data_IF_064715152577
#
_entry.id   IF_064715152577
#
_cell.length_a   1.000
_cell.length_b   1.000
_cell.length_c   1.000
_cell.angle_alpha   90.00
_cell.angle_beta   90.00
_cell.angle_gamma   90.00
#
_symmetry.space_group_name_H-M   'P 1'
#
loop_
_entity.id
_entity.type
_entity.pdbx_description
1 polymer ?
#
# COMPACT_ATOMS: atom_id res chain seq x y z
N UNK A 1 1.01 44.98 -51.36
CA UNK A 1 0.44 44.31 -52.26
C UNK A 1 -1.35 45.36 -52.41
N UNK A 2 -1.65 46.19 -52.23
CA UNK A 2 -2.53 46.56 -53.83
C UNK A 2 -3.31 45.87 -54.35
N UNK A 3 -4.92 45.80 -54.39
CA UNK A 3 -5.56 46.03 -55.64
C UNK A 3 -7.27 46.65 -54.95
N UNK A 4 -6.94 47.52 -55.98
CA UNK A 4 -8.58 48.23 -55.70
C UNK A 4 -8.98 47.64 -56.88
N UNK A 5 -10.85 47.64 -56.89
CA UNK A 5 -11.14 48.09 -58.02
C UNK A 5 -13.33 48.68 -57.24
N UNK A 6 -13.54 49.37 -57.46
CA UNK A 6 -14.15 50.44 -58.41
C UNK A 6 -15.53 49.94 -58.96
N UNK A 7 -16.50 50.80 -58.59
CA UNK A 7 -17.84 51.40 -59.48
C UNK A 7 -18.69 50.23 -60.22
N UNK A 8 -20.26 50.50 -59.39
CA UNK A 8 -20.85 51.14 -60.53
C UNK A 8 -22.28 51.73 -59.90
N UNK A 9 -22.55 52.60 -59.98
CA UNK A 9 -23.90 53.66 -59.44
C UNK A 9 -24.57 53.10 -61.00
N UNK A 10 -26.05 52.47 -60.18
CA UNK A 10 -26.92 52.56 -61.04
C UNK A 10 -28.31 53.52 -60.42
N UNK A 11 -28.50 54.61 -60.74
CA UNK A 11 -29.68 55.63 -60.39
C UNK A 11 -31.00 54.81 -60.83
N UNK A 12 -31.98 54.64 -59.80
CA UNK A 12 -33.28 54.63 -60.25
C UNK A 12 -34.03 55.18 -59.82
N UNK A 13 -34.93 56.45 -60.24
CA UNK A 13 -35.54 57.10 -59.87
C UNK A 13 -37.29 56.18 -59.34
N UNK A 14 -37.51 56.52 -58.28
CA UNK A 14 -39.06 56.02 -58.00
C UNK A 14 -39.84 57.35 -57.42
N UNK A 15 -40.73 57.64 -58.23
CA UNK A 15 -41.93 58.53 -57.34
C UNK A 15 -42.51 58.56 -56.72
N UNK A 16 -42.39 59.42 -55.71
CA UNK A 16 -43.31 60.12 -54.34
C UNK A 16 -44.62 59.73 -54.87
N UNK A 17 -45.28 58.95 -54.27
CA UNK A 17 -46.95 58.95 -54.53
C UNK A 17 -47.12 59.07 -53.06
N UNK A 18 -47.92 60.29 -52.59
CA UNK A 18 -48.02 60.26 -51.37
C UNK A 18 -49.22 59.54 -50.60
N UNK A 19 -49.73 58.57 -50.29
CA UNK A 19 -50.60 57.62 -49.50
C UNK A 19 -50.20 57.34 -48.30
N UNK A 20 -50.75 58.74 -47.65
CA UNK A 20 -50.25 57.93 -46.18
C UNK A 20 -50.84 56.82 -45.16
N UNK A 21 -49.93 56.24 -44.62
CA UNK A 21 -49.62 54.91 -43.99
C UNK A 21 -50.21 55.69 -42.42
N UNK A 22 -51.07 55.61 -42.04
CA UNK A 22 -51.57 55.40 -40.68
C UNK A 22 -50.93 54.14 -40.05
N UNK A 23 -49.71 54.54 -38.95
CA UNK A 23 -49.16 53.56 -37.88
C UNK A 23 -50.00 53.95 -37.03
N UNK A 24 -50.75 52.66 -36.86
CA UNK A 24 -51.38 52.44 -35.44
C UNK A 24 -50.27 51.54 -34.46
N UNK A 25 -49.67 52.31 -33.94
CA UNK A 25 -48.49 52.57 -33.03
C UNK A 25 -49.48 51.36 -31.50
N UNK A 26 -49.24 50.13 -31.78
CA UNK A 26 -50.18 49.33 -30.82
C UNK A 26 -49.23 49.33 -29.75
N UNK A 27 -49.40 50.00 -28.83
CA UNK A 27 -48.75 49.72 -27.61
C UNK A 27 -49.05 48.55 -26.54
N UNK A 28 -48.25 47.60 -27.35
CA UNK A 28 -48.26 46.29 -26.66
C UNK A 28 -46.35 46.10 -26.45
N UNK A 29 -46.12 46.58 -25.46
CA UNK A 29 -44.68 46.53 -24.77
C UNK A 29 -44.70 46.83 -23.38
N UNK A 30 -45.71 46.79 -22.26
CA UNK A 30 -45.02 46.70 -21.20
C UNK A 30 -45.10 45.05 -20.02
N UNK A 31 -46.15 44.36 -20.86
CA UNK A 31 -46.45 43.22 -19.88
C UNK A 31 -45.27 42.26 -20.57
N UNK A 32 -44.78 42.03 -21.78
CA UNK A 32 -43.88 41.31 -21.64
C UNK A 32 -42.38 41.72 -21.06
N UNK A 33 -42.00 42.55 -20.76
CA UNK A 33 -41.28 42.98 -19.71
C UNK A 33 -41.05 42.36 -18.50
N UNK A 34 -42.77 42.79 -17.67
CA UNK A 34 -42.88 42.27 -16.54
C UNK A 34 -43.05 40.47 -16.63
N UNK A 35 -43.59 39.80 -17.50
CA UNK A 35 -43.39 38.14 -17.20
C UNK A 35 -41.96 37.89 -17.64
N UNK A 36 -40.64 38.48 -18.33
CA UNK A 36 -39.64 37.64 -18.04
C UNK A 36 -38.96 38.36 -16.84
N UNK A 37 -39.24 39.60 -15.68
CA UNK A 37 -38.77 39.74 -14.90
C UNK A 37 -39.45 38.74 -13.85
N UNK A 38 -40.61 38.29 -13.64
CA UNK A 38 -40.99 37.15 -13.09
C UNK A 38 -40.45 35.72 -13.21
N UNK A 39 -40.14 35.63 -14.62
CA UNK A 39 -39.62 34.24 -14.39
C UNK A 39 -38.23 34.78 -14.18
N UNK A 40 -37.50 35.67 -14.08
CA UNK A 40 -35.95 35.64 -13.27
C UNK A 40 -35.99 35.50 -12.29
N UNK A 41 -37.18 35.78 -11.54
CA UNK A 41 -36.80 36.52 -9.97
C UNK A 41 -37.47 34.59 -9.37
N UNK A 42 -38.17 34.15 -10.42
CA UNK A 42 -38.81 32.53 -10.23
C UNK A 42 -37.56 32.20 -9.84
N UNK A 43 -36.51 32.05 -11.10
CA UNK A 43 -35.74 31.16 -11.23
C UNK A 43 -34.78 31.70 -10.06
N UNK A 44 -34.28 32.71 -9.69
CA UNK A 44 -33.14 33.32 -8.75
C UNK A 44 -33.88 32.60 -7.45
N UNK A 45 -35.47 32.31 -7.10
CA UNK A 45 -35.89 32.01 -5.83
C UNK A 45 -35.86 30.42 -5.63
N UNK A 46 -36.61 30.08 -6.98
CA UNK A 46 -35.60 28.41 -6.98
C UNK A 46 -34.24 28.13 -6.91
N UNK A 47 -33.47 28.50 -7.90
CA UNK A 47 -31.73 28.54 -7.77
C UNK A 47 -31.27 28.30 -6.03
N UNK A 48 -31.89 29.64 -4.97
CA UNK A 48 -31.45 30.01 -3.70
C UNK A 48 -32.12 28.54 -3.19
N UNK A 49 -33.40 28.46 -3.38
CA UNK A 49 -33.13 26.97 -2.39
C UNK A 49 -33.18 25.78 -2.73
N UNK A 50 -32.83 25.58 -4.16
CA UNK A 50 -31.87 24.80 -4.70
C UNK A 50 -30.50 24.46 -3.67
N UNK A 51 -29.60 25.39 -3.60
CA UNK A 51 -28.43 25.57 -3.07
C UNK A 51 -28.63 25.75 -1.92
N UNK A 52 -29.38 26.67 -0.91
CA UNK A 52 -29.29 26.23 0.43
C UNK A 52 -30.17 24.96 1.03
N UNK A 53 -31.24 23.77 0.55
CA UNK A 53 -31.32 22.79 0.34
C UNK A 53 -30.41 21.87 0.24
N UNK A 54 -29.84 22.18 -1.09
CA UNK A 54 -28.70 21.12 -1.38
C UNK A 54 -27.67 21.22 -0.30
N UNK A 55 -26.88 22.47 0.36
CA UNK A 55 -25.94 23.18 1.01
C UNK A 55 -26.14 22.20 2.60
N UNK A 56 -28.01 22.83 2.96
CA UNK A 56 -28.03 21.88 3.80
C UNK A 56 -27.63 20.23 4.21
N UNK A 57 -28.63 19.70 2.87
CA UNK A 57 -28.77 18.30 3.24
C UNK A 57 -26.98 17.86 2.95
N UNK A 58 -26.00 18.11 2.60
CA UNK A 58 -25.26 18.11 2.22
C UNK A 58 -23.93 18.28 4.05
N UNK A 59 -24.21 19.19 4.87
CA UNK A 59 -24.05 19.52 6.01
C UNK A 59 -24.63 18.46 6.95
N UNK A 60 -25.91 18.08 6.68
CA UNK A 60 -26.39 16.71 7.53
C UNK A 60 -25.89 15.74 7.79
N UNK A 61 -25.84 15.77 6.26
CA UNK A 61 -25.23 13.98 6.22
C UNK A 61 -23.84 14.25 6.47
N UNK A 62 -22.92 15.18 6.78
CA UNK A 62 -21.83 15.06 7.08
C UNK A 62 -21.57 14.78 8.79
N UNK A 63 -22.81 15.38 9.38
CA UNK A 63 -22.49 14.61 11.37
C UNK A 63 -22.57 13.74 11.20
N UNK A 64 -22.49 13.42 12.51
CA UNK A 64 -21.77 12.15 13.22
C UNK A 64 -22.64 10.85 13.38
N UNK A 65 -24.04 12.26 13.87
CA UNK A 65 -25.05 11.18 14.49
C UNK A 65 -26.07 10.66 12.99
N UNK A 66 -25.34 11.55 11.43
CA UNK A 66 -26.15 10.71 10.49
C UNK A 66 -25.08 9.26 10.40
N UNK A 67 -23.75 9.45 10.16
CA UNK A 67 -23.06 8.08 9.49
C UNK A 67 -23.42 6.87 10.66
N UNK A 68 -23.63 7.44 12.25
CA UNK A 68 -23.82 6.38 13.13
C UNK A 68 -25.69 5.71 13.47
N UNK A 69 -26.39 6.04 11.96
CA UNK A 69 -27.49 5.88 12.24
C UNK A 69 -27.41 4.08 11.61
N UNK A 70 -26.68 4.02 11.09
CA UNK A 70 -26.96 2.40 10.46
C UNK A 70 -25.74 2.02 11.17
N UNK A 71 -26.54 -0.22 11.30
CA UNK A 71 -25.98 -0.49 12.25
C UNK A 71 -24.52 -1.57 12.36
N UNK A 72 -23.80 -1.01 10.52
CA UNK A 72 -23.12 -1.50 10.38
C UNK A 72 -22.02 -0.80 10.78
N UNK A 73 -22.29 0.47 11.71
CA UNK A 73 -21.39 1.60 12.05
C UNK A 73 -21.14 1.52 13.32
N UNK A 74 -22.19 0.66 14.21
CA UNK A 74 -21.79 0.63 15.90
C UNK A 74 -20.46 0.23 15.82
N UNK A 75 -19.75 -0.91 15.15
CA UNK A 75 -18.27 -1.19 15.31
C UNK A 75 -17.57 -0.48 15.27
N UNK A 76 -17.29 0.63 13.59
CA UNK A 76 -16.48 1.92 13.62
C UNK A 76 -16.31 2.56 14.78
N UNK A 77 -17.83 2.95 15.11
CA UNK A 77 -17.34 4.26 16.39
C UNK A 77 -17.41 3.42 17.56
N UNK A 78 -17.46 2.21 18.03
CA UNK A 78 -16.85 1.80 19.36
C UNK A 78 -14.83 1.93 19.09
N UNK A 79 -14.54 1.43 17.49
CA UNK A 79 -13.22 1.38 17.71
C UNK A 79 -13.28 2.94 17.69
N UNK A 80 -13.53 3.56 17.08
CA UNK A 80 -13.05 5.15 17.31
C UNK A 80 -13.52 5.86 18.46
N UNK A 81 -14.41 5.43 19.35
CA UNK A 81 -14.22 5.89 21.03
C UNK A 81 -12.91 5.79 21.42
N UNK A 82 -12.33 4.31 21.74
CA UNK A 82 -11.16 3.93 21.70
C UNK A 82 -10.01 4.88 21.03
N UNK A 83 -10.28 5.81 20.64
CA UNK A 83 -8.89 6.66 19.86
C UNK A 83 -8.48 7.76 20.46
N UNK A 84 -7.58 8.21 20.18
CA UNK A 84 -7.36 9.27 20.85
C UNK A 84 -7.86 11.08 20.13
N UNK A 85 -8.36 10.40 18.81
CA UNK A 85 -8.94 11.24 18.52
C UNK A 85 -10.72 11.73 18.69
N UNK A 86 -10.88 10.72 19.06
CA UNK A 86 -12.39 10.70 20.06
C UNK A 86 -12.35 11.62 21.50
N UNK A 87 -11.19 11.14 22.12
CA UNK A 87 -11.26 11.90 23.80
C UNK A 87 -9.64 12.06 23.82
N UNK A 88 -8.65 13.11 24.04
CA UNK A 88 -7.53 13.77 24.53
C UNK A 88 -7.47 14.18 25.73
N UNK A 89 -6.10 14.75 25.74
CA UNK A 89 -5.96 15.72 27.22
C UNK A 89 -6.49 17.09 26.52
N UNK A 90 -5.83 17.82 25.44
CA UNK A 90 -6.87 18.29 24.88
C UNK A 90 -7.67 19.36 24.96
N UNK A 91 -8.75 18.32 24.65
CA UNK A 91 -10.45 18.29 24.74
C UNK A 91 -10.75 18.71 22.92
N UNK A 92 -10.00 18.25 22.01
CA UNK A 92 -10.24 18.77 20.84
C UNK A 92 -10.92 17.03 20.44
N UNK A 93 -12.22 17.08 19.84
CA UNK A 93 -12.30 16.12 18.83
C UNK A 93 -12.65 16.13 17.16
N UNK A 94 -11.95 14.93 16.81
CA UNK A 94 -12.37 14.59 15.45
C UNK A 94 -14.00 14.33 14.90
N UNK A 95 -14.41 14.78 14.28
CA UNK A 95 -15.93 14.03 13.73
C UNK A 95 -15.29 13.26 12.83
N UNK A 96 -16.48 12.09 12.22
CA UNK A 96 -15.95 11.34 11.54
C UNK A 96 -15.68 12.13 10.03
N UNK A 97 -16.79 13.16 9.96
CA UNK A 97 -16.48 13.93 8.34
C UNK A 97 -15.20 14.49 8.60
N UNK A 98 -14.57 14.77 9.31
CA UNK A 98 -13.18 15.36 9.65
C UNK A 98 -12.11 14.76 8.92
N UNK A 99 -12.22 13.16 9.13
CA UNK A 99 -11.17 12.31 8.32
C UNK A 99 -11.64 11.90 7.06
N UNK A 100 -13.09 11.28 6.88
CA UNK A 100 -13.47 10.66 5.48
C UNK A 100 -14.36 11.39 4.61
N UNK A 101 -14.12 12.62 4.65
CA UNK A 101 -14.84 13.76 3.68
C UNK A 101 -13.66 14.85 3.48
N UNK A 102 -12.83 14.98 2.44
CA UNK A 102 -12.21 15.78 2.35
C UNK A 102 -12.92 17.76 2.12
N UNK A 103 -12.25 18.47 2.59
CA UNK A 103 -12.89 19.74 2.73
C UNK A 103 -12.72 20.15 0.47
N UNK A 104 -12.17 19.97 0.39
CA UNK A 104 -11.84 20.49 -1.40
C UNK A 104 -13.62 20.46 -2.22
N UNK A 105 -13.91 21.14 -2.73
CA UNK A 105 -15.53 21.57 -3.24
C UNK A 105 -15.63 19.76 -4.07
N UNK A 106 -14.55 19.55 -4.89
CA UNK A 106 -14.92 18.54 -6.15
C UNK A 106 -14.72 16.66 -5.23
N UNK A 107 -13.66 17.28 -4.64
CA UNK A 107 -13.33 15.78 -3.58
C UNK A 107 -14.83 15.48 -2.78
N UNK A 108 -15.32 16.38 -1.76
CA UNK A 108 -16.29 16.91 -0.84
C UNK A 108 -17.42 16.03 -2.06
N UNK A 109 -17.90 16.56 -3.12
CA UNK A 109 -18.62 15.72 -4.00
C UNK A 109 -18.51 15.17 -4.18
N UNK A 110 -17.58 14.15 -4.73
CA UNK A 110 -16.82 13.06 -5.32
C UNK A 110 -17.15 11.91 -4.32
N UNK A 111 -16.67 12.20 -3.28
CA UNK A 111 -16.70 11.45 -1.73
C UNK A 111 -18.18 11.55 -1.71
N UNK A 112 -18.92 11.85 -1.25
CA UNK A 112 -20.43 12.14 -0.86
C UNK A 112 -21.48 11.48 -1.82
N UNK A 113 -21.28 11.59 -3.09
CA UNK A 113 -21.48 10.47 -3.99
C UNK A 113 -21.23 9.37 -4.10
N UNK A 114 -19.67 9.01 -3.93
CA UNK A 114 -19.28 7.47 -3.75
C UNK A 114 -19.53 6.86 -2.60
N UNK A 115 -20.14 7.33 -1.50
CA UNK A 115 -20.99 6.93 -0.32
C UNK A 115 -21.60 6.54 -0.36
N UNK A 116 -22.81 6.71 -1.52
CA UNK A 116 -24.15 6.13 -1.98
C UNK A 116 -24.10 4.45 -2.22
N UNK A 117 -22.99 4.65 -2.20
CA UNK A 117 -22.56 3.02 -2.76
C UNK A 117 -22.63 2.24 -0.86
N UNK A 118 -22.12 2.57 -0.16
CA UNK A 118 -22.15 2.11 1.31
C UNK A 118 -23.69 2.15 2.09
N UNK A 119 -24.28 3.35 1.86
CA UNK A 119 -25.82 3.16 1.97
C UNK A 119 -26.41 2.39 1.28
N UNK A 120 -26.25 1.62 -0.13
CA UNK A 120 -26.76 0.86 -1.16
C UNK A 120 -26.17 -0.97 -0.10
N UNK A 121 -25.27 -0.48 -0.08
CA UNK A 121 -24.47 -2.18 0.75
C UNK A 121 -25.28 -2.11 1.85
N UNK A 122 -26.13 -1.20 2.50
CA UNK A 122 -26.62 -1.35 4.39
C UNK A 122 -27.73 -1.91 3.60
N UNK A 123 -28.69 -0.89 2.88
CA UNK A 123 -29.74 -1.07 2.39
C UNK A 123 -29.87 -2.75 1.62
N UNK A 124 -29.28 -2.88 1.33
CA UNK A 124 -29.37 -4.55 0.45
C UNK A 124 -28.78 -6.11 1.60
N UNK A 125 -28.33 -5.64 2.62
CA UNK A 125 -27.97 -6.55 3.44
C UNK A 125 -26.53 -6.60 3.32
N UNK A 126 -25.62 -6.32 2.70
CA UNK A 126 -24.30 -6.65 2.07
C UNK A 126 -23.17 -6.74 3.22
N UNK A 127 -23.46 -5.83 4.00
CA UNK A 127 -23.01 -5.74 5.40
C UNK A 127 -23.11 -5.33 6.60
N UNK A 128 -24.48 -5.52 6.64
CA UNK A 128 -25.72 -5.40 7.56
C UNK A 128 -25.40 -6.16 8.76
N UNK A 129 -24.72 -7.16 8.85
CA UNK A 129 -24.49 -7.98 10.06
C UNK A 129 -22.44 -8.18 10.69
N UNK A 130 -22.48 -8.13 11.54
CA UNK A 130 -20.84 -8.23 12.03
C UNK A 130 -20.05 -8.56 11.46
N UNK A 131 -20.48 -10.04 11.05
CA UNK A 131 -19.66 -11.01 9.96
C UNK A 131 -19.38 -10.74 8.72
N UNK A 132 -20.53 -9.98 7.88
CA UNK A 132 -20.80 -9.44 6.88
C UNK A 132 -19.79 -8.53 6.80
N UNK A 133 -20.16 -7.52 7.56
CA UNK A 133 -19.17 -6.31 8.02
C UNK A 133 -17.57 -6.94 8.33
N UNK A 134 -17.28 -7.81 9.12
CA UNK A 134 -15.66 -7.99 9.04
C UNK A 134 -15.02 -8.59 7.83
N UNK A 135 -16.09 -9.77 7.67
CA UNK A 135 -15.43 -9.80 5.65
C UNK A 135 -15.71 -9.12 4.52
N UNK A 136 -15.63 -7.57 4.84
CA UNK A 136 -15.73 -6.71 3.86
C UNK A 136 -14.50 -5.32 4.55
N UNK A 137 -14.40 -6.00 5.55
CA UNK A 137 -13.36 -4.47 6.72
C UNK A 137 -12.09 -4.12 5.95
N UNK A 138 -11.42 -5.17 5.11
CA UNK A 138 -10.05 -5.10 4.44
C UNK A 138 -10.35 -4.12 3.39
N UNK A 139 -11.80 -4.55 2.42
CA UNK A 139 -11.31 -4.09 1.78
C UNK A 139 -12.18 -2.76 1.41
N UNK A 140 -12.44 -2.04 2.35
CA UNK A 140 -12.66 -1.10 2.59
C UNK A 140 -12.27 -0.11 3.13
N UNK A 141 -11.31 -0.29 4.05
CA UNK A 141 -9.70 -0.16 4.35
C UNK A 141 -9.06 0.39 3.48
N UNK A 142 -8.61 -0.69 2.54
CA UNK A 142 -8.42 -0.07 1.65
C UNK A 142 -8.56 0.87 0.83
N UNK A 143 -9.65 0.83 0.17
CA UNK A 143 -10.48 2.43 -0.30
C UNK A 143 -10.55 3.39 0.53
N UNK A 144 -10.38 3.84 1.59
CA UNK A 144 -10.43 4.87 2.33
C UNK A 144 -8.68 5.18 2.29
N UNK A 145 -7.73 4.56 2.40
CA UNK A 145 -6.67 3.98 2.44
C UNK A 145 -6.02 4.72 1.14
N UNK A 146 -6.20 4.39 0.26
CA UNK A 146 -6.00 4.53 -1.72
C UNK A 146 -6.81 6.03 -1.26
N UNK A 147 -8.03 6.55 -1.35
CA UNK A 147 -8.05 7.80 -0.94
C UNK A 147 -7.19 8.82 -0.70
N UNK A 148 -7.53 8.18 0.68
CA UNK A 148 -6.08 9.72 1.29
C UNK A 148 -5.03 9.71 0.72
N UNK A 149 -4.48 8.46 -0.21
CA UNK A 149 -3.24 8.70 -0.11
C UNK A 149 -3.24 9.65 -2.23
N UNK A 150 -3.95 9.22 -2.56
CA UNK A 150 -4.96 9.79 -3.66
C UNK A 150 -4.13 11.69 -3.22
N UNK A 151 -4.78 11.95 -2.10
CA UNK A 151 -5.19 13.30 -1.81
C UNK A 151 -4.07 13.69 -0.57
N UNK A 152 -2.92 13.25 -0.69
CA UNK A 152 -1.74 13.49 0.26
C UNK A 152 -2.27 13.77 1.61
N UNK A 153 -2.79 12.58 2.15
CA UNK A 153 -3.47 12.99 3.43
C UNK A 153 -4.45 14.08 3.50
N UNK A 154 -5.04 14.92 2.73
CA UNK A 154 -5.43 16.06 2.73
C UNK A 154 -6.54 16.32 4.12
N UNK A 155 -7.06 15.58 4.72
CA UNK A 155 -8.06 15.14 5.68
C UNK A 155 -6.80 15.04 7.12
N UNK A 156 -5.88 14.59 7.41
CA UNK A 156 -5.02 14.90 8.30
C UNK A 156 -4.51 16.05 8.07
N UNK A 157 -3.95 16.70 7.10
CA UNK A 157 -3.30 18.18 6.83
C UNK A 157 -3.88 19.23 7.47
N UNK A 158 -5.43 18.59 7.78
CA UNK A 158 -6.17 20.10 7.94
C UNK A 158 -6.14 19.98 9.21
N UNK A 159 -5.89 19.18 10.23
CA UNK A 159 -5.08 19.65 11.96
C UNK A 159 -3.81 19.32 11.80
N UNK A 160 -3.13 18.66 11.06
CA UNK A 160 -1.69 18.29 11.47
C UNK A 160 -1.07 18.62 9.96
N UNK A 161 0.38 19.75 10.36
CA UNK A 161 0.95 20.60 9.06
C UNK A 161 2.08 20.26 9.77
N UNK A 162 3.19 19.63 9.18
CA UNK A 162 4.18 19.92 9.74
C UNK A 162 4.97 20.62 9.86
N UNK A 163 4.94 22.04 9.32
CA UNK A 163 5.47 23.02 9.78
C UNK A 163 5.38 23.46 11.61
N UNK A 164 4.29 22.72 11.76
CA UNK A 164 3.52 23.33 13.21
C UNK A 164 3.66 22.00 14.32
N UNK A 165 4.38 20.69 13.66
CA UNK A 165 4.94 20.24 14.91
C UNK A 165 6.16 20.37 15.19
N UNK A 166 6.39 20.51 16.99
CA UNK A 166 7.77 20.30 17.02
C UNK A 166 8.45 18.52 17.28
N UNK A 167 9.06 18.49 16.25
CA UNK A 167 9.61 17.22 15.85
C UNK A 167 10.74 16.52 16.73
N UNK A 168 10.95 17.86 17.68
CA UNK A 168 12.11 17.43 18.90
C UNK A 168 11.76 16.96 20.08
N UNK A 169 9.95 17.44 20.08
CA UNK A 169 9.36 16.90 21.39
C UNK A 169 9.12 15.44 21.61
N UNK A 170 9.19 14.82 19.56
CA UNK A 170 8.67 13.51 19.53
C UNK A 170 9.20 12.56 19.98
N UNK A 171 8.87 11.28 19.74
CA UNK A 171 9.33 10.32 20.09
C UNK A 171 10.74 9.95 19.43
N UNK A 172 11.48 9.25 19.55
CA UNK A 172 12.56 9.14 19.05
C UNK A 172 12.63 8.45 17.77
N UNK A 173 11.93 8.04 17.57
CA UNK A 173 11.43 6.98 16.03
C UNK A 173 10.35 8.32 15.60
N UNK A 174 9.42 8.69 15.83
CA UNK A 174 8.97 9.68 14.80
C UNK A 174 9.70 10.82 14.54
N UNK A 175 10.50 10.79 15.22
CA UNK A 175 11.75 12.27 15.05
C UNK A 175 12.46 11.65 14.15
N UNK A 176 13.11 10.38 13.63
CA UNK A 176 13.79 10.21 12.94
C UNK A 176 12.90 10.08 11.62
N UNK A 177 11.90 9.10 11.52
CA UNK A 177 11.17 8.97 10.40
C UNK A 177 10.66 10.45 9.95
N UNK A 178 9.95 10.81 10.37
CA UNK A 178 8.91 12.28 10.14
C UNK A 178 10.36 12.80 8.98
N UNK A 179 10.82 13.43 9.24
CA UNK A 179 12.31 14.29 8.10
C UNK A 179 12.52 13.09 7.09
N UNK A 180 12.37 11.92 7.15
CA UNK A 180 12.47 11.22 5.86
C UNK A 180 11.20 11.12 5.29
N UNK A 181 10.31 10.95 5.47
CA UNK A 181 9.04 10.58 4.81
C UNK A 181 8.49 12.18 4.43
N UNK A 182 9.17 13.15 4.75
CA UNK A 182 8.63 14.12 4.12
C UNK A 182 9.49 14.75 2.81
N UNK A 183 10.79 14.48 2.87
CA UNK A 183 11.77 14.33 1.96
C UNK A 183 11.48 13.35 0.92
N UNK A 184 10.95 11.83 1.09
CA UNK A 184 10.14 11.31 0.03
C UNK A 184 9.10 11.45 -0.13
N UNK A 185 8.20 12.53 -0.17
CA UNK A 185 6.81 12.84 -0.25
C UNK A 185 6.00 12.29 -0.08
N UNK A 186 5.94 10.87 1.30
CA UNK A 186 5.56 9.64 1.67
C UNK A 186 4.10 10.65 2.33
N UNK A 187 2.85 10.38 2.13
CA UNK A 187 1.68 10.49 2.88
C UNK A 187 1.31 10.08 4.42
N UNK A 188 0.77 10.92 4.80
CA UNK A 188 0.00 10.19 6.48
C UNK A 188 -0.04 9.29 6.64
N UNK A 189 -0.74 8.43 6.10
CA UNK A 189 -2.06 7.17 5.76
C UNK A 189 -1.02 6.22 5.09
N UNK A 190 0.55 6.53 5.14
CA UNK A 190 1.52 5.36 4.30
C UNK A 190 1.21 4.68 5.44
N UNK A 191 1.97 5.46 6.64
CA UNK A 191 2.67 4.95 8.28
C UNK A 191 1.40 4.58 8.90
N UNK A 192 0.49 6.01 9.19
CA UNK A 192 -0.11 5.97 10.29
C UNK A 192 -1.74 5.44 9.99
N UNK A 193 -1.85 4.16 9.60
CA UNK A 193 -2.93 3.51 9.90
C UNK A 193 -3.56 3.16 11.39
N UNK A 194 -5.00 3.29 11.45
CA UNK A 194 -5.08 2.33 12.68
C UNK A 194 -5.46 3.17 14.14
N UNK A 195 -5.11 4.65 12.94
CA UNK A 195 -5.09 5.80 14.12
C UNK A 195 -6.64 6.40 15.00
N UNK A 196 -7.64 5.57 14.27
CA UNK A 196 -9.21 5.59 14.74
C UNK A 196 -9.90 4.33 14.97
N UNK A 197 -9.17 3.40 14.28
CA UNK A 197 -10.32 2.05 14.00
C UNK A 197 -8.80 0.34 14.01
N UNK A 198 -9.29 -0.26 14.54
CA UNK A 198 -9.06 -1.43 14.93
C UNK A 198 -8.39 -1.70 13.34
N UNK A 199 -7.32 -2.25 13.15
CA UNK A 199 -6.72 -2.54 11.76
C UNK A 199 -7.48 -3.44 11.23
N UNK A 200 -7.74 -4.15 10.26
CA UNK A 200 -8.36 -5.56 9.36
C UNK A 200 -7.46 -6.57 9.76
N UNK A 201 -8.11 -7.16 9.62
CA UNK A 201 -7.00 -8.78 9.24
C UNK A 201 -6.53 -9.11 8.36
N UNK A 202 -4.92 -8.90 8.23
CA UNK A 202 -4.65 -8.75 7.10
C UNK A 202 -3.61 -10.07 6.48
N UNK A 203 -3.84 -10.93 6.97
CA UNK A 203 -3.58 -12.33 6.44
C UNK A 203 -3.79 -12.86 4.78
N UNK A 204 -5.16 -12.42 4.40
CA UNK A 204 -5.69 -12.43 3.29
C UNK A 204 -4.69 -11.60 1.99
N UNK A 205 -4.24 -10.59 2.62
CA UNK A 205 -3.06 -9.64 1.75
C UNK A 205 -2.05 -10.08 1.50
N UNK A 206 -1.39 -10.97 2.69
CA UNK A 206 -0.25 -11.79 2.81
C UNK A 206 -0.44 -12.85 1.86
N UNK A 207 -1.53 -13.80 1.97
CA UNK A 207 -1.68 -14.56 1.08
C UNK A 207 -1.88 -14.59 -0.18
N UNK A 208 -2.63 -13.50 -0.70
CA UNK A 208 -2.36 -13.05 -2.03
C UNK A 208 -1.43 -12.78 -2.68
N UNK A 209 -0.05 -12.20 -1.96
CA UNK A 209 0.97 -11.59 -2.18
C UNK A 209 2.23 -13.10 -2.74
N UNK A 210 1.77 -13.79 -1.09
CA UNK A 210 2.46 -15.70 -1.71
C UNK A 210 1.89 -16.12 -2.69
N UNK A 211 0.62 -16.46 -3.15
CA UNK A 211 0.37 -16.58 -4.29
C UNK A 211 0.52 -15.91 -5.62
N UNK A 212 0.41 -14.65 -5.71
CA UNK A 212 1.55 -13.91 -6.89
C UNK A 212 2.89 -14.50 -7.17
N UNK A 213 3.65 -14.87 -5.92
CA UNK A 213 5.03 -15.02 -5.71
C UNK A 213 5.17 -16.80 -6.55
N UNK A 214 4.02 -17.38 -5.85
CA UNK A 214 3.74 -18.79 -6.48
C UNK A 214 3.48 -18.95 -7.90
N UNK A 215 2.89 -17.94 -8.75
CA UNK A 215 2.40 -17.95 -9.76
C UNK A 215 3.42 -17.27 -11.07
N UNK A 216 4.84 -16.44 -10.30
CA UNK A 216 5.74 -16.07 -10.54
C UNK A 216 6.36 -17.14 -11.08
N UNK A 217 6.71 -17.95 -9.90
CA UNK A 217 7.65 -19.61 -9.88
C UNK A 217 7.70 -19.83 -11.02
N UNK A 218 6.30 -20.56 -11.27
CA UNK A 218 6.07 -21.18 -12.39
C UNK A 218 6.05 -20.79 -14.29
N UNK A 219 6.46 -19.39 -13.83
CA UNK A 219 6.50 -18.98 -15.23
C UNK A 219 8.33 -18.76 -15.70
N UNK A 220 8.99 -19.24 -14.47
CA UNK A 220 10.53 -19.00 -15.16
C UNK A 220 11.15 -19.31 -16.26
N UNK A 221 12.17 -19.10 -16.71
CA UNK A 221 12.40 -19.24 -18.03
C UNK A 221 13.10 -20.56 -17.73
N UNK A 222 12.86 -21.61 -18.59
CA UNK A 222 13.94 -22.89 -18.59
C UNK A 222 15.68 -22.67 -18.70
N UNK A 223 16.04 -21.40 -19.07
CA UNK A 223 17.34 -20.91 -19.46
C UNK A 223 18.00 -20.34 -18.26
N UNK A 224 17.28 -19.77 -17.45
CA UNK A 224 17.56 -19.00 -16.03
C UNK A 224 19.03 -19.97 -15.11
N UNK A 225 20.03 -19.34 -14.94
CA UNK A 225 20.98 -20.41 -14.54
C UNK A 225 21.26 -19.60 -13.05
N UNK A 226 20.88 -18.71 -12.65
CA UNK A 226 20.63 -18.42 -11.13
C UNK A 226 18.79 -17.80 -10.62
N UNK A 227 18.56 -18.74 -9.25
CA UNK A 227 17.15 -18.69 -8.78
C UNK A 227 17.47 -18.38 -7.07
N UNK A 228 16.51 -18.00 -7.23
CA UNK A 228 16.05 -17.62 -5.70
C UNK A 228 14.86 -18.68 -4.92
N UNK A 229 14.90 -19.04 -3.75
CA UNK A 229 13.84 -19.67 -3.21
C UNK A 229 12.85 -18.82 -2.49
N UNK A 230 11.66 -19.15 -2.87
CA UNK A 230 10.38 -18.28 -2.56
C UNK A 230 9.48 -18.65 -1.61
N UNK A 231 10.24 -19.87 -0.75
CA UNK A 231 9.54 -20.41 0.33
C UNK A 231 10.25 -21.15 1.12
N UNK A 232 10.69 -21.88 2.62
CA UNK A 232 11.22 -23.20 2.57
C UNK A 232 11.15 -24.22 2.18
N UNK A 233 11.54 -24.97 1.54
CA UNK A 233 11.61 -25.82 0.58
C UNK A 233 12.71 -27.15 0.77
N UNK A 234 11.82 -28.45 1.06
CA UNK A 234 13.14 -29.64 1.02
C UNK A 234 13.87 -29.61 -0.13
N UNK A 235 15.37 -30.00 0.04
CA UNK A 235 16.11 -30.63 -1.05
C UNK A 235 16.66 -32.18 -1.11
N UNK A 236 16.97 -32.79 -1.93
CA UNK A 236 17.47 -34.17 -1.77
C UNK A 236 18.86 -34.00 -2.46
N UNK A 237 19.22 -35.20 -2.20
CA UNK A 237 20.78 -35.54 -3.10
C UNK A 237 20.97 -36.24 -3.93
N UNK A 238 19.58 -37.17 -4.45
CA UNK A 238 19.89 -37.63 -5.59
C UNK A 238 18.04 -37.01 -6.44
N UNK A 239 18.08 -37.10 -7.32
CA UNK A 239 16.79 -36.42 -8.57
C UNK A 239 15.44 -37.62 -8.09
N UNK A 240 15.69 -38.80 -7.32
CA UNK A 240 14.55 -39.16 -6.40
C UNK A 240 13.96 -38.45 -4.85
N UNK A 241 12.68 -38.11 -5.57
CA UNK A 241 12.11 -37.13 -4.63
C UNK A 241 11.50 -38.59 -3.52
N UNK A 242 11.05 -39.57 -3.68
CA UNK A 242 10.76 -40.54 -2.52
C UNK A 242 11.98 -41.09 -1.44
N UNK A 243 13.07 -40.54 -1.55
CA UNK A 243 14.11 -40.62 -0.93
C UNK A 243 13.79 -39.41 0.65
N UNK A 244 14.35 -40.15 1.70
CA UNK A 244 14.06 -39.50 2.56
C UNK A 244 14.82 -37.70 2.31
N UNK A 245 13.71 -36.73 3.21
CA UNK A 245 15.26 -35.40 2.24
C UNK A 245 16.16 -35.09 2.82
N UNK A 246 17.18 -34.60 2.62
CA UNK A 246 18.36 -33.99 3.49
C UNK A 246 18.47 -32.54 3.77
N UNK A 247 17.83 -32.09 3.83
CA UNK A 247 17.51 -31.11 4.77
C UNK A 247 17.08 -29.40 4.10
N UNK A 248 16.88 -28.25 4.59
CA UNK A 248 15.61 -27.65 3.98
C UNK A 248 16.14 -26.24 3.51
N UNK A 249 15.92 -25.77 2.15
CA UNK A 249 16.36 -24.45 1.69
C UNK A 249 15.73 -23.48 2.45
N UNK A 250 16.37 -22.19 2.82
CA UNK A 250 15.01 -21.36 3.13
C UNK A 250 14.95 -20.51 2.62
N UNK A 251 14.11 -19.12 2.43
CA UNK A 251 13.28 -18.43 1.75
C UNK A 251 14.37 -17.21 1.24
N UNK A 252 14.32 -16.95 -0.17
CA UNK A 252 15.64 -15.75 -0.74
C UNK A 252 16.93 -16.14 -0.53
N UNK A 253 16.96 -17.52 -0.53
CA UNK A 253 18.45 -18.23 -0.90
C UNK A 253 18.86 -18.50 -2.34
N UNK A 254 19.72 -18.12 -2.79
CA UNK A 254 20.13 -18.18 -4.20
C UNK A 254 20.76 -19.74 -4.31
N UNK A 255 20.83 -19.87 -5.31
CA UNK A 255 21.10 -21.15 -6.05
C UNK A 255 21.55 -21.28 -7.17
N UNK A 256 22.80 -22.04 -7.93
CA UNK A 256 23.25 -21.99 -9.42
C UNK A 256 22.82 -23.49 -9.85
N UNK A 257 22.01 -23.14 -10.69
CA UNK A 257 21.47 -24.38 -11.77
C UNK A 257 22.61 -25.03 -12.40
N UNK A 258 22.95 -26.13 -11.95
CA UNK A 258 23.55 -27.17 -13.05
C UNK A 258 23.28 -27.33 -13.99
N UNK A 259 21.40 -28.22 -13.94
CA UNK A 259 21.11 -29.00 -14.66
C UNK A 259 19.59 -28.86 -14.30
N UNK A 260 18.95 -29.47 -15.33
CA UNK A 260 16.94 -29.67 -15.01
C UNK A 260 16.91 -30.83 -15.73
N UNK A 261 16.00 -31.69 -14.73
CA UNK A 261 15.71 -32.78 -15.44
C UNK A 261 14.14 -33.48 -14.18
N UNK A 262 13.25 -33.65 -15.27
CA UNK A 262 12.15 -34.33 -14.94
C UNK A 262 11.23 -33.25 -13.67
N UNK A 263 11.34 -31.84 -13.37
CA UNK A 263 10.29 -30.88 -12.78
C UNK A 263 11.52 -30.70 -11.49
N UNK A 264 12.79 -31.48 -11.40
CA UNK A 264 14.00 -31.83 -10.47
C UNK A 264 14.90 -30.56 -11.19
N UNK A 265 15.76 -29.95 -10.30
CA UNK A 265 16.84 -28.93 -10.36
C UNK A 265 17.95 -29.52 -9.54
N UNK A 266 18.96 -29.81 -10.33
CA UNK A 266 20.07 -29.92 -9.66
C UNK A 266 20.78 -28.33 -9.49
N UNK A 267 21.10 -27.96 -8.33
CA UNK A 267 21.48 -26.82 -8.33
C UNK A 267 22.85 -26.58 -7.19
N UNK A 268 23.60 -25.88 -7.12
CA UNK A 268 24.32 -25.48 -6.08
C UNK A 268 24.34 -24.80 -5.37
N UNK A 269 24.32 -24.64 -3.85
CA UNK A 269 23.92 -23.58 -2.58
C UNK A 269 25.82 -23.35 -2.62
N UNK A 270 25.82 -21.91 -2.05
CA UNK A 270 27.04 -21.37 -1.60
C UNK A 270 26.37 -21.45 -0.30
N UNK A 271 27.35 -21.46 0.94
CA UNK A 271 27.10 -20.41 2.26
C UNK A 271 28.33 -20.87 3.15
N UNK A 272 27.96 -20.18 4.23
CA UNK A 272 29.38 -19.96 5.34
C UNK A 272 28.92 -20.69 6.74
N UNK A 273 29.80 -21.59 6.63
CA UNK A 273 29.50 -22.56 8.29
C UNK A 273 30.55 -22.23 9.08
N UNK A 274 30.28 -21.51 10.84
CA UNK A 274 30.92 -21.40 11.35
C UNK A 274 31.75 -22.43 11.96
N UNK A 275 32.50 -22.47 12.16
CA UNK A 275 33.90 -23.62 12.59
C UNK A 275 32.90 -24.20 13.78
N UNK A 276 32.76 -25.93 13.96
CA UNK A 276 31.81 -26.85 15.06
C UNK A 276 31.08 -26.55 14.80
N UNK A 277 29.75 -25.89 14.17
CA UNK A 277 28.64 -25.94 13.81
C UNK A 277 28.48 -26.44 11.71
N UNK A 278 28.22 -27.73 11.84
CA UNK A 278 28.12 -28.55 10.78
C UNK A 278 26.58 -28.58 9.98
N UNK A 279 25.79 -28.29 10.74
CA UNK A 279 24.00 -28.29 10.36
C UNK A 279 23.57 -26.89 9.67
N UNK A 280 24.02 -25.59 9.16
CA UNK A 280 23.42 -24.88 8.83
C UNK A 280 24.59 -24.14 7.73
N UNK A 281 24.00 -23.48 6.71
CA UNK A 281 24.85 -22.40 5.72
C UNK A 281 24.40 -21.15 6.18
N UNK A 282 24.71 -20.22 6.58
CA UNK A 282 24.68 -18.74 6.44
C UNK A 282 24.90 -17.78 5.11
N UNK A 283 24.09 -17.15 5.17
CA UNK A 283 24.45 -15.78 3.95
C UNK A 283 25.88 -15.13 3.66
N UNK A 284 26.30 -15.31 4.89
CA UNK A 284 27.44 -14.21 4.76
C UNK A 284 28.20 -15.25 6.35
N UNK A 285 29.38 -14.70 6.27
CA UNK A 285 30.45 -14.61 7.47
C UNK A 285 30.06 -14.10 8.88
N UNK A 286 30.19 -14.33 9.93
CA UNK A 286 29.65 -13.77 10.96
C UNK A 286 28.26 -13.30 11.12
N UNK A 287 27.43 -13.42 10.23
CA UNK A 287 25.38 -12.54 10.18
C UNK A 287 24.98 -14.27 10.04
N UNK A 288 23.66 -13.92 11.58
CA UNK A 288 23.33 -15.59 11.48
C UNK A 288 21.83 -15.03 10.72
N UNK A 289 22.15 -15.12 9.45
CA UNK A 289 21.18 -15.09 7.97
C UNK A 289 21.20 -16.68 7.69
N UNK A 290 20.16 -17.72 7.82
CA UNK A 290 20.02 -19.14 7.68
C UNK A 290 19.86 -18.63 6.42
N UNK A 291 20.58 -19.84 5.32
CA UNK A 291 20.25 -20.13 4.28
C UNK A 291 19.69 -21.65 3.86
N UNK A 292 20.34 -22.72 4.66
CA UNK A 292 19.96 -24.16 4.65
C UNK A 292 20.26 -24.90 5.66
N UNK A 293 19.34 -25.65 6.06
CA UNK A 293 19.32 -26.33 7.02
C UNK A 293 19.80 -27.94 6.43
N UNK A 294 20.99 -28.10 6.92
CA UNK A 294 21.78 -29.79 6.47
C UNK A 294 21.30 -31.05 7.60
N UNK A 295 20.57 -31.84 7.06
CA UNK A 295 20.38 -33.02 7.54
C UNK A 295 21.87 -33.83 7.26
N UNK A 296 21.84 -35.26 8.27
CA UNK A 296 22.71 -35.81 8.23
C UNK A 296 23.71 -35.94 6.76
N UNK A 297 22.72 -36.53 5.88
CA UNK A 297 23.87 -37.39 5.32
C UNK A 297 24.32 -35.68 4.04
N UNK A 298 23.26 -34.70 3.99
CA UNK A 298 24.10 -33.86 3.25
C UNK A 298 25.22 -32.77 4.08
N UNK A 299 25.59 -32.94 5.50
CA UNK A 299 26.40 -32.73 6.05
C UNK A 299 27.81 -33.72 5.53
N UNK A 300 27.67 -34.85 5.18
CA UNK A 300 28.69 -35.80 5.05
C UNK A 300 29.59 -35.24 2.96
N UNK A 301 28.30 -34.01 2.70
CA UNK A 301 28.51 -34.24 1.13
C UNK A 301 28.73 -32.40 0.94
N UNK A 302 29.21 -32.12 1.69
CA UNK A 302 29.26 -30.35 2.00
C UNK A 302 31.30 -30.78 1.69
N UNK A 303 31.53 -29.27 0.58
CA UNK A 303 32.84 -29.21 0.10
C UNK A 303 33.24 -27.65 0.80
N UNK A 304 33.89 -27.85 1.76
CA UNK A 304 34.79 -26.66 1.48
C UNK A 304 35.51 -26.14 0.74
N UNK A 305 35.42 -24.50 0.79
CA UNK A 305 36.02 -23.58 -0.35
C UNK A 305 37.21 -22.88 -0.17
N UNK A 306 36.83 -22.32 0.56
CA UNK A 306 37.95 -20.98 1.62
C UNK A 306 37.37 -21.14 2.82
N UNK A 307 38.09 -20.37 4.02
CA UNK A 307 38.27 -20.25 5.48
C UNK A 307 38.41 -18.41 5.36
N UNK A 308 37.54 -18.14 6.43
CA UNK A 308 37.87 -16.54 6.70
C UNK A 308 37.44 -16.56 8.45
N UNK A 309 38.59 -15.80 9.10
CA UNK A 309 38.24 -15.53 10.73
C UNK A 309 37.99 -14.27 10.31
N UNK A 310 36.94 -14.18 11.30
CA UNK A 310 36.59 -12.55 11.95
C UNK A 310 37.28 -11.80 12.40
N UNK A 311 37.82 -10.78 12.36
CA UNK A 311 38.54 -9.96 13.00
C UNK A 311 38.44 -9.57 14.15
N UNK A 312 36.82 -9.64 14.57
CA UNK A 312 36.09 -8.52 15.75
C UNK A 312 36.28 -10.33 17.01
N UNK A 313 35.48 -10.94 16.14
CA UNK A 313 35.35 -12.18 16.93
C UNK A 313 36.26 -12.91 17.48
N UNK A 314 37.01 -13.32 16.10
CA UNK A 314 37.95 -14.26 16.30
C UNK A 314 37.40 -15.36 16.06
N UNK A 315 36.32 -15.75 15.74
CA UNK A 315 35.44 -16.82 15.03
C UNK A 315 35.96 -17.24 13.32
N UNK A 316 36.26 -18.71 13.30
CA UNK A 316 36.31 -18.91 12.11
C UNK A 316 35.59 -19.20 11.31
N UNK A 317 34.98 -19.05 9.67
CA UNK A 317 34.25 -19.30 9.33
C UNK A 317 35.01 -19.85 7.99
N UNK A 318 33.85 -21.21 7.34
CA UNK A 318 34.10 -21.35 6.00
C UNK A 318 33.21 -21.56 5.31
N UNK A 319 33.60 -21.04 4.11
CA UNK A 319 32.84 -21.08 2.52
C UNK A 319 32.73 -22.56 2.32
N UNK A 320 31.14 -22.91 1.83
CA UNK A 320 31.12 -23.89 1.75
C UNK A 320 30.33 -24.06 0.71
N UNK A 321 30.16 -25.37 0.11
CA UNK A 321 29.09 -25.14 -1.26
C UNK A 321 28.73 -26.92 -1.25
N UNK A 322 27.42 -27.09 -1.71
CA UNK A 322 26.48 -28.31 -1.82
C UNK A 322 25.91 -28.29 -3.24
N UNK A 323 25.52 -29.62 -3.64
CA UNK A 323 25.10 -29.87 -4.75
C UNK A 323 23.85 -30.74 -4.49
N UNK A 324 22.46 -29.74 -4.62
CA UNK A 324 21.57 -29.83 -4.16
C UNK A 324 20.09 -30.32 -5.25
N UNK A 325 19.39 -31.33 -4.89
CA UNK A 325 18.49 -31.69 -5.87
C UNK A 325 16.74 -30.80 -5.66
N UNK A 326 16.42 -29.81 -6.10
CA UNK A 326 15.62 -28.81 -5.72
C UNK A 326 13.98 -29.49 -6.67
N UNK A 327 12.87 -29.19 -5.72
CA UNK A 327 11.60 -28.79 -7.17
C UNK A 327 11.76 -27.63 -7.83
N UNK A 328 11.55 -27.38 -9.25
CA UNK A 328 11.39 -26.50 -9.92
C UNK A 328 10.32 -25.67 -9.58
N UNK A 329 9.07 -25.45 -9.27
CA UNK A 329 8.08 -24.55 -9.04
C UNK A 329 8.30 -23.60 -7.81
N UNK A 330 9.08 -24.32 -6.95
CA UNK A 330 9.11 -23.22 -5.87
C UNK A 330 10.57 -21.82 -6.05
N UNK A 331 10.99 -22.10 -6.92
CA UNK A 331 12.28 -21.07 -7.38
C UNK A 331 11.81 -20.07 -8.08
N UNK A 332 13.19 -18.71 -7.86
CA UNK A 332 12.45 -17.57 -9.50
C UNK A 332 13.25 -16.88 -9.24
N UNK A 333 13.65 -16.51 -10.79
CA UNK A 333 14.58 -15.81 -11.25
C UNK A 333 15.11 -14.25 -11.21
N UNK A 334 14.08 -14.12 -9.93
CA UNK A 334 13.80 -12.38 -9.71
C UNK A 334 14.11 -12.09 -8.61
N UNK A 335 15.02 -12.07 -7.49
CA UNK A 335 15.11 -12.12 -5.73
C UNK A 335 13.65 -10.65 -5.68
N UNK A 336 14.04 -9.52 -6.19
CA UNK A 336 13.10 -8.26 -6.19
C UNK A 336 11.55 -8.65 -5.58
N UNK A 337 11.10 -9.72 -6.50
CA UNK A 337 10.00 -9.98 -6.27
C UNK A 337 10.01 -10.28 -4.60
N UNK A 338 10.76 -11.40 -4.31
CA UNK A 338 10.93 -11.75 -2.94
C UNK A 338 10.78 -10.83 -2.10
N UNK A 339 12.02 -9.89 -1.92
CA UNK A 339 11.49 -8.60 -1.40
C UNK A 339 10.91 -7.28 -1.32
N UNK A 340 9.95 -7.45 -2.73
CA UNK A 340 8.86 -6.71 -3.01
C UNK A 340 7.44 -6.72 -1.93
N UNK A 341 7.31 -8.38 -1.88
CA UNK A 341 6.47 -9.20 -1.19
C UNK A 341 6.33 -9.05 0.79
N UNK A 342 8.36 -9.08 0.70
CA UNK A 342 8.47 -9.17 2.47
C UNK A 342 8.07 -7.51 2.74
N UNK A 343 8.79 -6.65 1.65
CA UNK A 343 8.16 -5.31 1.98
C UNK A 343 7.11 -4.67 2.26
N UNK A 344 5.65 -5.43 1.19
CA UNK A 344 4.30 -5.06 1.47
C UNK A 344 3.95 -5.66 2.37
N UNK A 345 4.27 -6.79 2.92
CA UNK A 345 4.11 -7.87 4.68
C UNK A 345 4.48 -6.44 5.51
N UNK A 346 5.44 -6.04 5.80
CA UNK A 346 6.16 -5.70 6.69
C UNK A 346 5.77 -4.02 6.70
N UNK A 347 5.38 -3.29 5.84
CA UNK A 347 4.36 -1.89 5.47
C UNK A 347 2.98 -2.19 5.83
N UNK A 348 2.16 -3.55 5.80
CA UNK A 348 0.83 -3.96 5.91
C UNK A 348 0.82 -4.18 7.63
N UNK A 349 1.73 -5.17 8.05
CA UNK A 349 1.82 -5.38 9.39
C UNK A 349 2.51 -4.75 10.61
N UNK A 350 3.29 -3.83 10.11
CA UNK A 350 4.13 -2.87 11.08
C UNK A 350 3.22 -1.56 11.36
N UNK A 351 3.05 -0.90 10.57
CA UNK A 351 2.81 0.25 10.55
C UNK A 351 1.37 0.69 11.69
N UNK A 352 0.54 -0.15 12.08
CA UNK A 352 -0.52 -0.27 12.84
C UNK A 352 -0.44 0.64 14.20
N UNK A 353 0.99 -0.10 14.93
CA UNK A 353 0.89 0.45 16.01
C UNK A 353 2.20 1.41 16.21
N UNK A 354 3.22 1.80 15.64
CA UNK A 354 4.17 2.64 15.46
C UNK A 354 4.41 2.67 14.21
N UNK A 355 5.57 3.74 13.70
CA UNK A 355 6.35 3.83 12.27
C UNK A 355 6.83 2.72 11.70
N UNK A 356 7.14 2.66 10.32
CA UNK A 356 7.94 1.59 10.14
C UNK A 356 9.33 2.02 10.46
N UNK A 357 9.78 0.72 11.00
CA UNK A 357 11.41 0.84 11.11
C UNK A 357 12.36 0.48 10.10
N UNK A 358 13.32 1.38 10.07
CA UNK A 358 13.90 1.52 8.66
C UNK A 358 14.67 0.51 8.81
N UNK A 359 15.64 -0.17 7.91
CA UNK A 359 15.95 -1.40 7.53
C UNK A 359 17.53 -1.62 7.70
N UNK A 360 17.97 -0.42 7.84
CA UNK A 360 18.83 0.17 8.58
C UNK A 360 19.56 0.62 9.74
N UNK A 361 18.46 0.20 10.58
CA UNK A 361 18.60 0.48 12.48
C UNK A 361 19.21 -0.25 12.89
N UNK A 362 19.32 -1.75 12.57
CA UNK A 362 19.76 -2.27 13.26
C UNK A 362 20.54 -3.58 12.30
N UNK A 363 21.49 -3.86 12.59
CA UNK A 363 22.37 -4.95 12.55
C UNK A 363 21.59 -6.45 11.83
N UNK A 364 22.20 -7.18 10.87
CA UNK A 364 21.64 -8.57 11.05
C UNK A 364 21.42 -9.36 12.09
N UNK A 365 21.93 -9.50 13.35
CA UNK A 365 21.88 -10.72 14.04
C UNK A 365 20.85 -9.73 15.09
N UNK A 366 20.70 -8.09 15.10
CA UNK A 366 19.73 -7.67 15.80
C UNK A 366 17.88 -7.95 15.63
N UNK A 367 18.00 -7.63 14.28
CA UNK A 367 16.82 -8.34 13.56
C UNK A 367 16.02 -9.37 14.21
N UNK A 368 17.05 -10.44 14.33
CA UNK A 368 16.15 -11.55 14.77
C UNK A 368 15.54 -11.46 15.99
N UNK A 369 16.19 -10.95 16.98
CA UNK A 369 15.15 -10.41 18.58
C UNK A 369 14.08 -9.64 18.06
N UNK A 370 14.22 -8.31 16.71
CA UNK A 370 12.95 -7.95 17.08
C UNK A 370 11.90 -7.96 16.19
N UNK A 371 11.98 -9.05 15.09
CA UNK A 371 11.36 -9.60 14.61
C UNK A 371 10.37 -10.94 15.54
N UNK A 372 11.39 -11.41 16.32
CA UNK A 372 10.69 -12.48 17.78
C UNK A 372 9.92 -11.80 18.23
N UNK A 373 10.47 -10.64 18.65
CA UNK A 373 9.28 -9.93 19.52
C UNK A 373 8.57 -9.07 19.08
N UNK A 374 7.77 -8.83 17.73
CA UNK A 374 6.77 -8.42 16.93
C UNK A 374 5.94 -9.31 16.68
N UNK A 375 6.71 -10.55 16.35
CA UNK A 375 5.46 -11.93 15.64
C UNK A 375 4.05 -11.95 16.68
N UNK A 376 4.44 -11.94 17.74
CA UNK A 376 2.78 -12.55 18.75
C UNK A 376 1.59 -11.32 18.53
N UNK A 377 2.21 -9.93 17.55
CA UNK A 377 1.12 -8.96 17.03
C UNK A 377 1.18 -8.71 15.63
N UNK A 378 1.30 -9.94 15.32
CA UNK A 378 0.81 -9.60 13.61
C UNK A 378 -0.15 -11.03 13.79
N UNK A 379 -0.64 -11.37 12.01
CA UNK A 379 -0.91 -12.26 11.94
C UNK A 379 -0.38 -12.91 10.32
N UNK A 380 0.63 -12.67 10.57
CA UNK A 380 2.08 -13.68 9.65
C UNK A 380 1.93 -15.13 10.78
N UNK A 381 2.04 -15.96 9.60
CA UNK A 381 2.41 -17.41 9.72
C UNK A 381 4.01 -17.68 10.13
N UNK A 382 4.46 -18.67 10.21
CA UNK A 382 5.55 -19.10 10.48
C UNK A 382 6.81 -18.80 9.26
N UNK A 383 6.11 -19.07 8.03
CA UNK A 383 6.73 -18.95 6.67
C UNK A 383 7.25 -17.11 6.23
N UNK A 384 5.66 -16.77 6.52
CA UNK A 384 5.94 -15.54 6.27
C UNK A 384 7.03 -14.62 7.09
N UNK A 385 7.20 -14.90 8.39
CA UNK A 385 8.19 -14.38 9.23
C UNK A 385 9.39 -14.79 8.76
N UNK A 386 10.07 -16.19 8.13
CA UNK A 386 11.21 -16.44 7.79
C UNK A 386 11.17 -15.39 6.70
N UNK A 387 10.89 -15.68 5.65
CA UNK A 387 10.73 -14.15 4.32
C UNK A 387 11.01 -12.83 4.96
N UNK A 388 10.12 -12.32 5.70
CA UNK A 388 10.58 -11.00 6.61
C UNK A 388 11.31 -10.80 7.63
N UNK A 389 12.03 -11.76 7.86
CA UNK A 389 13.59 -12.44 8.62
C UNK A 389 14.46 -11.74 7.87
N UNK A 390 14.14 -12.82 6.52
CA UNK A 390 15.56 -12.69 5.89
C UNK A 390 15.79 -11.31 5.50
N UNK A 391 14.45 -10.57 4.82
CA UNK A 391 14.01 -9.77 4.18
C UNK A 391 14.72 -8.13 5.07
N UNK A 392 14.82 -8.47 6.36
CA UNK A 392 15.45 -7.45 7.09
C UNK A 392 16.85 -7.26 8.02
N UNK A 393 17.06 -8.84 7.74
CA UNK A 393 18.39 -9.16 7.87
C UNK A 393 19.17 -8.87 6.47
N UNK A 394 19.28 -8.60 5.49
CA UNK A 394 19.43 -8.89 3.94
C UNK A 394 19.98 -7.13 3.92
N UNK A 395 18.89 -6.53 3.57
CA UNK A 395 18.97 -5.00 4.12
C UNK A 395 19.16 -4.12 5.53
N UNK A 396 19.69 -5.05 6.28
CA UNK A 396 20.94 -4.51 7.97
C UNK A 396 21.82 -3.51 7.59
N UNK A 397 21.98 -2.41 8.17
CA UNK A 397 23.15 -1.65 8.06
C UNK A 397 24.51 -2.11 8.09
N UNK A 398 24.73 -3.64 8.90
CA UNK A 398 25.99 -4.39 8.68
C UNK A 398 26.06 -5.28 7.33
N UNK A 399 24.95 -4.80 6.33
CA UNK A 399 25.19 -5.63 5.46
C UNK A 399 25.91 -5.22 3.99
N UNK A 400 26.38 -5.60 2.77
CA UNK A 400 27.11 -4.75 1.83
C UNK A 400 26.14 -4.09 1.32
N UNK A 401 26.50 -3.01 0.76
CA UNK A 401 26.00 -2.02 -0.19
C UNK A 401 25.31 -2.59 -1.29
N UNK A 402 26.39 -3.26 -2.05
CA UNK A 402 25.04 -4.33 -3.10
C UNK A 402 23.73 -5.20 -2.83
N UNK A 403 23.48 -5.42 -1.93
CA UNK A 403 22.02 -5.81 -1.26
C UNK A 403 20.90 -4.68 -1.25
N UNK A 404 21.96 -3.05 -1.70
CA UNK A 404 21.01 -1.99 -1.18
C UNK A 404 20.39 -1.39 -2.69
N UNK A 405 20.89 -1.68 -3.70
CA UNK A 405 20.72 -1.35 -5.15
C UNK A 405 19.82 -1.64 -5.73
N UNK A 406 18.92 -2.94 -5.32
CA UNK A 406 17.72 -3.18 -5.73
C UNK A 406 16.81 -2.72 -4.87
N UNK A 407 16.42 -1.26 -5.39
CA UNK A 407 15.02 -0.77 -5.12
C UNK A 407 14.58 -0.32 -6.19
#
# INVERSE_FOLDING_TARGET
>A
MRYCYRLQERYFRVDFSSKGFSMNQSKRAPRRRLTWLWLLLIGIVLGAALLTGGATVMHKTSDTEFCVSCHSMERPLAEYQGSVHFQNTKGIRAECADCHVPHQPIDYLTTKVMALKDVWGEMTGKIDTPEKYDAHKLAMAQSVWDTMKKNDSATCRSCHSYEAMDILAQRPEARNEHPVAIKKGETCIDCHKGVAHILPDMSELSAAGASELSAAAAKVPATASTLWSISTQPFWLSADSKQHNAGNLMPGTEVSVVKRENNMILAEVDGWQQDGVNEVFYSAAGKRILSVLLGEDARKQVKQVSNFTDPETQLVWHKSALQVWLPAGQLIDNQQKIWDYAASMMSTNCTGCHGLTSLDRFNANQWIGVIKGMAPRTSLDQEQLRVLTRYVQQHASDMPAASKEAK
#
